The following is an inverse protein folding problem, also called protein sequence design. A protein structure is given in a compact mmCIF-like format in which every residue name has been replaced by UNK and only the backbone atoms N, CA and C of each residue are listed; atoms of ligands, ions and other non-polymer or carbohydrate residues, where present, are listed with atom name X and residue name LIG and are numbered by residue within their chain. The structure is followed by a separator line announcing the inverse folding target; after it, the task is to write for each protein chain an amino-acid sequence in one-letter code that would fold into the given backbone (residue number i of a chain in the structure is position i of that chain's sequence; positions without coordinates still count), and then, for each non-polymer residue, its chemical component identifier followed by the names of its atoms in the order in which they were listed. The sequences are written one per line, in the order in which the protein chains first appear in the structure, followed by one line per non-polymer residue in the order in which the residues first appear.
data_IF_391778874970
#
_entry.id   IF_391778874970
#
_cell.length_a   1.000
_cell.length_b   1.000
_cell.length_c   1.000
_cell.angle_alpha   90.00
_cell.angle_beta   90.00
_cell.angle_gamma   90.00
#
_symmetry.space_group_name_H-M   'P 1'
#
loop_
_entity.id
_entity.type
_entity.pdbx_description
1 polymer ?
#
# COMPACT_ATOMS: atom_id res chain seq x y z
N UNK A 1 32.87 -15.55 31.98
CA UNK A 1 31.26 -16.38 31.64
C UNK A 1 30.79 -15.02 31.30
N UNK A 2 31.36 -13.77 30.53
CA UNK A 2 30.27 -13.11 30.52
C UNK A 2 30.61 -11.98 28.87
N UNK A 3 31.11 -12.43 27.41
CA UNK A 3 31.42 -11.81 26.75
C UNK A 3 30.05 -12.30 25.56
N UNK A 4 29.48 -13.37 25.61
CA UNK A 4 28.24 -13.27 24.24
C UNK A 4 26.91 -12.69 24.46
N UNK A 5 26.55 -12.20 26.04
CA UNK A 5 25.60 -11.81 25.75
C UNK A 5 25.41 -10.29 25.75
N UNK A 6 26.69 -9.46 25.97
CA UNK A 6 26.53 -7.91 25.07
C UNK A 6 26.33 -8.06 23.61
N UNK A 7 27.00 -9.26 22.73
CA UNK A 7 26.59 -9.01 20.63
C UNK A 7 25.38 -9.19 21.23
N UNK A 8 24.70 -9.66 21.44
CA UNK A 8 23.28 -10.33 21.59
C UNK A 8 22.13 -9.10 21.53
N UNK A 9 22.61 -8.20 23.09
CA UNK A 9 21.92 -7.19 23.00
C UNK A 9 22.11 -6.05 21.91
N UNK A 10 23.27 -6.16 21.81
CA UNK A 10 23.51 -4.86 20.71
C UNK A 10 23.30 -5.32 19.27
N UNK A 11 22.92 -6.53 18.67
CA UNK A 11 22.47 -6.68 17.62
C UNK A 11 21.10 -6.51 17.76
N UNK A 12 20.45 -6.75 18.41
CA UNK A 12 18.71 -6.53 18.67
C UNK A 12 18.65 -5.07 19.00
N UNK A 13 19.69 -4.37 19.32
CA UNK A 13 19.55 -2.61 19.29
C UNK A 13 20.00 -2.04 17.60
N UNK A 14 20.40 -2.50 17.37
CA UNK A 14 21.04 -1.84 15.82
C UNK A 14 20.16 -2.33 14.61
N UNK A 15 19.19 -3.30 14.58
CA UNK A 15 18.24 -3.34 14.20
C UNK A 15 16.97 -2.33 14.08
N UNK A 16 17.18 -1.86 15.34
CA UNK A 16 16.05 -0.86 15.91
C UNK A 16 16.29 0.63 15.46
N UNK A 17 16.98 0.67 13.92
CA UNK A 17 17.14 1.69 14.21
C UNK A 17 17.99 1.78 12.20
N UNK A 18 16.84 1.95 11.17
CA UNK A 18 17.98 2.85 10.37
C UNK A 18 16.68 3.78 9.59
N UNK A 19 15.56 3.92 10.55
CA UNK A 19 14.77 5.42 10.48
C UNK A 19 14.58 5.25 11.75
N UNK A 20 14.52 6.57 12.29
CA UNK A 20 13.46 7.00 13.89
C UNK A 20 12.00 7.07 13.27
N UNK A 21 11.58 6.41 11.98
CA UNK A 21 10.14 6.27 11.98
C UNK A 21 9.68 5.25 12.12
N UNK A 22 8.39 5.24 12.81
CA UNK A 22 7.65 3.90 13.24
C UNK A 22 6.80 3.90 12.16
N UNK A 23 7.18 2.46 11.81
CA UNK A 23 6.72 1.82 10.27
C UNK A 23 5.16 1.62 10.67
N UNK A 24 4.11 2.19 10.28
CA UNK A 24 2.55 2.16 10.28
C UNK A 24 2.42 0.79 9.93
N UNK A 25 2.00 -0.40 10.43
CA UNK A 25 1.34 -1.91 10.24
C UNK A 25 -0.16 -1.87 9.82
N UNK A 26 0.07 -2.31 8.42
CA UNK A 26 -1.70 -2.58 8.12
C UNK A 26 -2.14 -3.64 8.24
N UNK A 27 -1.40 -5.13 8.25
CA UNK A 27 -1.62 -6.32 8.23
C UNK A 27 -2.27 -6.74 6.61
N UNK A 28 -2.28 -5.82 5.92
CA UNK A 28 -2.56 -6.67 4.60
C UNK A 28 -1.59 -7.07 3.31
N UNK A 29 -1.50 -8.30 3.10
CA UNK A 29 -0.45 -8.77 1.81
C UNK A 29 -1.30 -8.37 0.33
N UNK A 30 -0.66 -9.00 -0.53
CA UNK A 30 -0.35 -8.33 -1.48
C UNK A 30 -1.72 -9.34 -2.19
N UNK A 31 -1.95 -10.92 -1.69
CA UNK A 31 -3.65 -11.50 -1.84
C UNK A 31 -4.80 -10.48 -1.17
N UNK A 32 -4.30 -10.67 -0.46
CA UNK A 32 -5.78 -9.72 0.12
C UNK A 32 -6.13 -8.50 -0.30
N UNK A 33 -5.31 -7.82 -0.79
CA UNK A 33 -5.23 -6.38 -1.61
C UNK A 33 -6.00 -6.64 -2.23
N UNK A 34 -5.64 -8.13 -3.23
CA UNK A 34 -6.30 -8.28 -4.76
C UNK A 34 -7.68 -8.89 -4.30
N UNK A 35 -7.73 -9.17 -3.57
CA UNK A 35 -9.27 -9.68 -2.93
C UNK A 35 -10.46 -8.32 -2.91
N UNK A 36 -9.66 -7.45 -1.74
CA UNK A 36 -10.67 -6.12 -1.78
C UNK A 36 -10.71 -5.49 -2.94
N UNK A 37 -9.18 -5.34 -3.47
CA UNK A 37 -9.92 -4.23 -5.02
C UNK A 37 -10.48 -5.18 -6.15
N UNK A 38 -10.84 -6.02 -5.74
CA UNK A 38 -11.66 -7.35 -7.26
C UNK A 38 -13.05 -7.16 -6.58
N UNK A 39 -13.65 -6.72 -5.61
CA UNK A 39 -15.21 -6.74 -4.94
C UNK A 39 -15.00 -5.28 -5.08
N UNK A 40 -14.26 -3.98 -4.86
CA UNK A 40 -13.97 -2.64 -5.30
C UNK A 40 -14.58 -2.36 -6.26
N UNK A 41 -14.38 -2.98 -7.49
CA UNK A 41 -13.76 -2.81 -8.92
C UNK A 41 -14.89 -3.39 -9.53
N UNK A 42 -15.65 -4.50 -9.10
CA UNK A 42 -16.26 -5.45 -9.66
C UNK A 42 -15.29 -6.28 -10.74
N UNK A 43 -14.48 -6.86 -10.46
CA UNK A 43 -13.52 -7.48 -11.37
C UNK A 43 -13.52 -9.20 -11.08
N UNK A 44 -13.08 -9.86 -11.70
CA UNK A 44 -12.54 -11.16 -10.88
C UNK A 44 -11.39 -10.84 -10.46
N UNK A 45 -11.42 -11.94 -9.50
CA UNK A 45 -10.17 -11.98 -8.56
C UNK A 45 -8.82 -13.26 -8.98
N UNK A 46 -9.57 -14.08 -9.90
CA UNK A 46 -8.88 -14.71 -10.63
C UNK A 46 -7.88 -13.82 -11.54
N UNK A 47 -8.65 -13.44 -12.62
CA UNK A 47 -7.65 -12.42 -13.38
C UNK A 47 -7.06 -11.57 -12.68
N UNK A 48 -7.13 -10.76 -11.69
CA UNK A 48 -6.02 -9.83 -10.66
C UNK A 48 -5.33 -10.23 -10.00
N UNK A 49 -5.55 -12.14 -9.49
CA UNK A 49 -4.55 -13.08 -9.22
C UNK A 49 -3.63 -13.22 -10.20
N UNK A 50 -3.94 -13.63 -11.02
CA UNK A 50 -3.34 -13.92 -12.55
C UNK A 50 -1.99 -12.74 -12.82
N UNK A 51 -2.67 -11.22 -12.70
CA UNK A 51 -2.05 -10.60 -13.25
C UNK A 51 -0.92 -10.13 -12.54
N UNK A 52 -1.39 -10.48 -10.51
CA UNK A 52 -0.23 -10.49 -9.86
C UNK A 52 1.14 -10.83 -9.55
N UNK A 53 0.97 -12.12 -10.42
CA UNK A 53 1.91 -13.21 -10.89
C UNK A 53 3.45 -12.43 -11.68
N UNK A 54 2.65 -11.12 -11.98
CA UNK A 54 4.34 -10.40 -12.68
C UNK A 54 4.98 -9.70 -11.46
N UNK A 55 4.53 -9.43 -10.31
CA UNK A 55 5.21 -9.22 -8.51
C UNK A 55 5.39 -8.15 -8.71
N UNK A 56 3.53 -6.87 -8.89
CA UNK A 56 3.67 -5.53 -8.44
C UNK A 56 2.28 -5.51 -8.14
N UNK A 57 1.73 -5.81 -6.87
CA UNK A 57 0.58 -5.37 -6.45
C UNK A 57 -0.03 -4.06 -6.47
N UNK A 58 0.55 -2.98 -7.10
CA UNK A 58 0.60 -1.84 -6.68
C UNK A 58 0.40 -1.17 -8.51
N UNK A 59 0.77 -1.99 -9.32
CA UNK A 59 0.30 -2.22 -11.29
C UNK A 59 -0.58 -2.69 -11.18
N UNK A 60 -0.94 -3.89 -10.55
CA UNK A 60 -2.24 -5.02 -10.88
C UNK A 60 -3.00 -3.67 -10.38
N UNK A 61 -3.23 -3.02 -9.36
CA UNK A 61 -4.59 -2.35 -8.60
C UNK A 61 -4.99 -1.70 -9.61
N UNK A 62 -3.71 -0.72 -10.33
CA UNK A 62 -3.91 0.40 -11.23
C UNK A 62 -4.38 0.11 -12.70
N UNK A 63 -3.78 -0.71 -13.02
CA UNK A 63 -4.59 -1.63 -14.38
C UNK A 63 -5.77 -2.42 -13.99
N UNK A 64 -6.59 -2.34 -13.20
CA UNK A 64 -7.79 -3.35 -12.98
C UNK A 64 -8.54 -1.98 -12.80
N UNK A 65 -8.02 -0.54 -12.08
CA UNK A 65 -8.41 0.66 -11.40
C UNK A 65 -9.16 1.65 -12.84
N UNK A 66 -8.09 1.47 -13.51
CA UNK A 66 -8.06 1.87 -14.96
C UNK A 66 -9.20 2.22 -15.97
N UNK A 67 -9.40 0.25 -15.61
CA UNK A 67 -10.52 -0.27 -16.25
C UNK A 67 -11.53 0.21 -15.73
N UNK A 68 -11.95 0.18 -14.70
CA UNK A 68 -13.22 0.00 -13.81
C UNK A 68 -14.31 0.76 -14.32
N UNK A 69 -15.67 -0.13 -14.72
CA UNK A 69 -16.63 1.13 -14.99
C UNK A 69 -17.56 1.30 -13.81
N UNK A 70 -17.40 0.75 -12.41
CA UNK A 70 -18.07 0.49 -11.24
C UNK A 70 -17.38 2.04 -10.36
N UNK A 71 -16.42 2.00 -10.28
CA UNK A 71 -15.62 2.95 -10.08
C UNK A 71 -14.50 3.82 -10.70
N UNK A 72 -14.64 4.61 -11.56
CA UNK A 72 -14.44 5.25 -12.70
C UNK A 72 -13.27 6.21 -11.57
N UNK A 73 -11.92 6.12 -12.36
CA UNK A 73 -11.13 7.07 -11.91
C UNK A 73 -11.12 8.25 -11.93
N UNK A 74 -10.20 9.19 -11.15
CA UNK A 74 -11.18 10.97 -11.12
C UNK A 74 -9.88 11.62 -12.23
N UNK A 75 -10.44 12.26 -13.24
CA UNK A 75 -9.58 12.82 -13.89
C UNK A 75 -8.07 12.95 -13.81
N UNK A 76 -7.97 14.15 -12.32
CA UNK A 76 -7.00 14.87 -12.01
C UNK A 76 -6.71 14.65 -10.82
N UNK A 77 -5.72 14.50 -10.21
CA UNK A 77 -5.25 14.10 -8.63
C UNK A 77 -5.90 15.30 -7.99
N UNK A 78 -6.37 14.98 -6.99
CA UNK A 78 -6.63 16.14 -6.26
C UNK A 78 -6.97 16.09 -4.57
N UNK A 79 -6.00 15.05 -4.36
CA UNK A 79 -5.58 14.36 -3.05
C UNK A 79 -4.73 14.77 -2.60
N UNK A 80 -4.85 15.71 -1.26
CA UNK A 80 -3.47 15.99 -0.54
C UNK A 80 -2.72 15.31 0.31
N UNK A 81 -1.41 15.15 0.62
CA UNK A 81 -0.64 14.54 1.30
C UNK A 81 -1.12 14.35 2.74
N UNK A 82 -2.25 14.94 3.51
CA UNK A 82 -2.73 15.25 4.51
C UNK A 82 -3.99 14.16 4.62
N UNK A 83 -4.64 14.24 3.16
CA UNK A 83 -5.85 13.23 2.74
C UNK A 83 -4.91 12.02 2.83
N UNK A 84 -4.16 11.55 2.09
CA UNK A 84 -3.18 10.81 2.01
C UNK A 84 -2.88 10.03 3.31
N UNK A 85 -2.06 10.86 4.26
CA UNK A 85 -1.90 10.29 5.54
C UNK A 85 -3.03 10.11 6.33
N UNK A 86 -4.17 10.52 6.23
CA UNK A 86 -5.28 10.45 7.15
C UNK A 86 -6.22 9.15 6.40
N UNK A 87 -5.75 8.85 5.30
CA UNK A 87 -5.92 7.58 4.96
C UNK A 87 -5.30 6.30 5.70
N UNK A 88 -4.10 6.42 5.63
CA UNK A 88 -3.03 5.22 6.43
C UNK A 88 -3.27 5.62 7.72
N UNK A 89 -3.57 6.48 8.36
CA UNK A 89 -3.61 6.57 9.79
C UNK A 89 -5.31 5.42 9.79
N UNK A 90 -6.32 5.85 9.54
CA UNK A 90 -7.47 5.12 9.67
C UNK A 90 -7.06 3.39 9.29
N UNK A 91 -6.35 3.45 8.36
CA UNK A 91 -6.54 2.14 7.72
C UNK A 91 -5.27 1.13 8.86
N UNK A 92 -4.00 1.77 9.69
CA UNK A 92 -3.76 0.97 10.42
C UNK A 92 -4.34 0.64 11.60
N UNK A 93 -5.19 1.47 11.91
CA UNK A 93 -5.85 0.64 13.27
C UNK A 93 -6.93 -0.15 13.13
N UNK A 94 -7.46 -1.06 11.25
CA UNK A 94 -8.06 -1.78 10.97
C UNK A 94 -7.64 -2.94 10.76
N UNK A 95 -8.21 -4.18 11.52
CA UNK A 95 -7.83 -5.74 11.47
C UNK A 95 -9.22 -6.37 10.73
N UNK A 96 -10.30 -5.67 10.32
CA UNK A 96 -11.25 -6.69 9.43
C UNK A 96 -11.31 -5.97 8.11
N UNK A 97 -11.66 -6.98 7.24
CA UNK A 97 -11.43 -6.76 6.03
C UNK A 97 -12.64 -5.59 5.65
N UNK A 98 -14.02 -5.74 6.22
CA UNK A 98 -14.89 -5.06 5.84
C UNK A 98 -14.31 -3.63 6.16
N UNK A 99 -13.95 -3.12 7.24
CA UNK A 99 -13.48 -1.52 7.58
C UNK A 99 -12.31 -1.12 6.46
N UNK A 100 -11.17 -2.35 6.18
CA UNK A 100 -10.44 -1.86 5.41
C UNK A 100 -10.44 -1.35 3.66
N UNK A 101 -11.59 -2.51 3.35
CA UNK A 101 -12.24 -2.67 2.15
C UNK A 101 -13.07 -0.95 1.99
N UNK A 102 -14.24 -0.56 3.09
CA UNK A 102 -14.53 0.60 3.35
C UNK A 102 -13.47 1.89 2.92
N UNK A 103 -12.31 1.88 3.70
CA UNK A 103 -11.04 2.89 3.98
C UNK A 103 -10.43 2.53 2.43
N UNK A 104 -10.29 1.64 1.95
CA UNK A 104 -9.77 1.32 0.40
C UNK A 104 -10.37 2.26 -0.65
N UNK A 105 -11.57 1.69 -0.42
CA UNK A 105 -12.57 2.30 -1.20
C UNK A 105 -13.17 3.87 -0.97
N UNK A 106 -13.00 4.48 -0.27
CA UNK A 106 -12.88 5.93 -0.07
C UNK A 106 -11.45 6.66 -0.77
N UNK A 107 -10.45 5.85 -0.79
CA UNK A 107 -9.05 6.80 -1.26
C UNK A 107 -9.29 6.48 -2.67
N UNK A 108 -9.90 5.53 -3.25
CA UNK A 108 -9.75 5.30 -4.63
C UNK A 108 -11.27 5.73 -4.91
N UNK A 109 -12.10 6.35 -4.68
CA UNK A 109 -13.51 7.40 -5.04
C UNK A 109 -12.57 8.62 -5.60
N UNK A 110 -11.63 9.52 -4.64
CA UNK A 110 -10.96 10.53 -5.09
C UNK A 110 -9.24 10.25 -5.92
N UNK A 111 -8.90 9.36 -6.48
CA UNK A 111 -7.42 9.12 -7.02
C UNK A 111 -7.96 9.04 -8.09
N UNK A 112 -6.91 9.35 -8.79
CA UNK A 112 -6.30 8.90 -9.99
C UNK A 112 -5.68 7.57 -10.24
N UNK A 113 -5.46 6.93 -11.19
CA UNK A 113 -4.73 5.50 -11.43
C UNK A 113 -3.41 5.75 -10.62
N UNK A 114 -2.77 6.30 -10.93
CA UNK A 114 -1.55 6.59 -10.24
C UNK A 114 -1.72 7.15 -8.79
N UNK A 115 -1.80 8.22 -8.50
CA UNK A 115 -2.89 8.21 -6.92
C UNK A 115 -2.73 6.72 -6.22
N UNK A 116 -3.41 5.89 -6.39
CA UNK A 116 -4.01 4.91 -5.89
C UNK A 116 -2.85 3.91 -6.12
N UNK A 117 -2.32 4.00 -6.80
CA UNK A 117 -1.15 3.20 -6.77
C UNK A 117 -0.22 3.51 -5.75
N UNK A 118 0.40 4.93 -5.94
CA UNK A 118 0.58 5.46 -4.77
C UNK A 118 0.45 4.96 -3.63
N UNK A 119 -1.00 5.05 -3.09
CA UNK A 119 -1.22 4.63 -2.34
C UNK A 119 -0.97 3.12 -1.51
N UNK A 120 -1.38 2.14 -2.64
CA UNK A 120 -0.79 0.72 -2.62
C UNK A 120 0.59 0.77 -1.99
N UNK A 121 1.10 1.50 -2.62
CA UNK A 121 3.40 1.27 -2.40
C UNK A 121 3.09 1.92 -0.98
N UNK A 122 2.51 2.91 -0.91
CA UNK A 122 2.60 3.13 0.95
C UNK A 122 2.27 1.97 2.09
N UNK A 123 0.91 1.55 1.81
CA UNK A 123 0.65 0.67 2.50
C UNK A 123 1.53 -0.35 2.33
N UNK A 124 2.33 -1.18 1.15
CA UNK A 124 3.29 -2.22 1.20
C UNK A 124 4.76 -1.89 1.59
N UNK A 125 4.67 -0.29 1.81
CA UNK A 125 6.16 -0.17 2.19
C UNK A 125 7.14 0.14 1.18
N UNK A 126 6.48 -0.28 -0.18
CA UNK A 126 7.51 -0.58 -1.63
C UNK A 126 6.91 0.20 -2.16
N UNK A 127 8.27 1.66 -2.08
CA UNK A 127 8.21 2.93 -2.99
C UNK A 127 9.72 2.04 -4.14
N UNK A 128 8.68 1.34 -5.03
CA UNK A 128 9.90 1.47 -6.28
C UNK A 128 9.53 2.57 -7.15
N UNK A 129 10.37 3.60 -6.61
CA UNK A 129 10.58 4.86 -7.49
C UNK A 129 11.14 4.61 -8.47
N UNK A 130 10.70 3.95 -9.69
CA UNK A 130 11.48 3.90 -10.98
C UNK A 130 11.97 5.40 -11.28
N UNK A 131 12.32 5.86 -9.99
CA UNK A 131 12.97 7.13 -10.61
C UNK A 131 14.66 6.95 -10.53
N UNK A 132 15.00 6.98 -12.18
CA UNK A 132 16.53 7.31 -11.94
C UNK A 132 16.74 8.03 -11.74
N UNK A 133 17.74 8.55 -10.39
CA UNK A 133 18.26 9.49 -9.19
C UNK A 133 17.91 11.24 -9.62
N UNK A 134 16.83 11.62 -10.01
CA UNK A 134 17.02 12.70 -10.67
C UNK A 134 15.74 14.04 -10.25
N UNK A 135 14.98 13.42 -9.24
CA UNK A 135 13.92 15.08 -8.80
C UNK A 135 13.46 14.42 -7.21
N UNK A 136 14.12 14.32 -6.34
CA UNK A 136 13.92 14.14 -5.01
C UNK A 136 15.05 16.14 -4.39
N UNK A 137 14.75 17.04 -5.18
CA UNK A 137 14.98 18.14 -4.55
C UNK A 137 14.46 18.93 -5.15
#
# INVERSE_FOLDING_TARGET
MSLKKDAALVKKHSELTQTGVVKRVYNLQSKQLTKVFSEIFNVSQEEMLEDLEKGDIAETVRVYFESSKFLPPVKKSVLTLQEVDSFLEELEGQTTEEAQSSILKRAAQKSTGNDLKMIVRLIKGDLRINAGAKHIM
#
